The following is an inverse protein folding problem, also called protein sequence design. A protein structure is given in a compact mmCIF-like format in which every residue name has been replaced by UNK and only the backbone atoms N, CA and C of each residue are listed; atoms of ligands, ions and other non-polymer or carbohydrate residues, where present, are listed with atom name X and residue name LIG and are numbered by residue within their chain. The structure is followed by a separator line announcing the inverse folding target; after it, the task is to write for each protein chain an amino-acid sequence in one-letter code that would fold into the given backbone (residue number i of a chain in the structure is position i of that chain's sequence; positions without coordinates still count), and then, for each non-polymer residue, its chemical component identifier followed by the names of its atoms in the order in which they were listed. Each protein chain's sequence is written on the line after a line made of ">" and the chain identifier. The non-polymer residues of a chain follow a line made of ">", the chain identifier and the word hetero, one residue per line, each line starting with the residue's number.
data_IF_853309367117
#
_entry.id   IF_853309367117
#
_cell.length_a   1.000
_cell.length_b   1.000
_cell.length_c   1.000
_cell.angle_alpha   90.00
_cell.angle_beta   90.00
_cell.angle_gamma   90.00
#
_symmetry.space_group_name_H-M   'P 1'
#
loop_
_entity.id
_entity.type
_entity.pdbx_description
1 polymer ?
#
# COMPACT_ATOMS: atom_id res chain seq x y z
N UNK A 1 1.76 16.77 32.24
CA UNK A 1 2.48 16.08 31.32
C UNK A 1 1.09 15.12 31.42
N UNK A 2 0.78 14.43 30.38
CA UNK A 2 0.29 13.39 29.94
C UNK A 2 1.02 11.61 29.62
N UNK A 3 0.73 11.19 30.56
CA UNK A 3 2.09 10.20 30.24
C UNK A 3 1.90 9.65 28.41
N UNK A 4 3.00 9.81 27.64
CA UNK A 4 3.01 9.27 26.22
C UNK A 4 1.93 7.81 26.64
N UNK A 5 0.88 8.05 25.87
CA UNK A 5 0.10 7.01 25.17
C UNK A 5 0.93 5.94 24.46
N UNK A 6 0.76 4.75 24.93
CA UNK A 6 1.76 3.35 23.95
C UNK A 6 1.15 3.73 22.78
N UNK A 7 1.43 3.39 21.47
CA UNK A 7 1.31 3.36 20.21
C UNK A 7 1.05 1.84 20.58
N UNK A 8 -0.38 1.72 19.78
CA UNK A 8 -1.33 0.43 19.96
C UNK A 8 -0.54 -0.70 18.84
N UNK A 9 -0.59 -1.97 19.09
CA UNK A 9 0.18 -2.97 18.02
C UNK A 9 -0.08 -2.68 17.09
N UNK A 10 -1.30 -3.10 16.57
CA UNK A 10 -1.55 -2.38 14.82
C UNK A 10 -0.92 -1.40 14.34
N UNK A 11 -0.68 -0.29 14.99
CA UNK A 11 0.21 0.57 14.31
C UNK A 11 1.88 0.32 14.22
N UNK A 12 2.09 -0.63 15.29
CA UNK A 12 3.47 -1.15 15.18
C UNK A 12 3.86 -2.10 13.69
N UNK A 13 2.82 -3.34 13.67
CA UNK A 13 2.48 -3.81 12.98
C UNK A 13 2.32 -3.24 11.69
N UNK A 14 1.42 -2.28 11.56
CA UNK A 14 1.06 -1.45 10.42
C UNK A 14 2.43 -0.92 9.64
N UNK A 15 3.42 -0.48 10.73
CA UNK A 15 4.50 0.23 10.35
C UNK A 15 5.73 -0.71 10.02
N UNK A 16 6.06 -1.64 10.65
CA UNK A 16 6.59 -2.20 10.23
C UNK A 16 6.39 -3.52 8.67
N UNK A 17 4.86 -3.56 8.78
CA UNK A 17 4.67 -3.72 6.97
C UNK A 17 4.59 -2.99 5.94
N UNK A 18 4.81 -1.26 6.69
CA UNK A 18 5.34 -0.35 5.35
C UNK A 18 6.67 -0.88 5.34
N UNK A 19 8.07 -0.89 6.04
CA UNK A 19 9.38 -0.48 5.70
C UNK A 19 9.08 -1.99 5.48
N UNK A 20 8.97 -3.21 5.16
CA UNK A 20 9.10 -4.76 5.03
C UNK A 20 8.57 -4.47 2.92
N UNK A 21 7.51 -3.71 3.24
CA UNK A 21 7.31 -3.46 1.66
C UNK A 21 8.04 -2.45 0.82
N UNK A 22 8.27 -1.74 1.39
CA UNK A 22 9.11 -0.63 0.74
C UNK A 22 10.81 -1.60 -0.38
N UNK A 23 10.88 -2.49 0.73
CA UNK A 23 11.77 -4.00 0.13
C UNK A 23 11.45 -4.80 -0.69
N UNK A 24 10.33 -5.05 -0.60
CA UNK A 24 9.60 -6.20 -1.10
C UNK A 24 9.20 -5.73 -2.79
N UNK A 25 8.61 -4.42 -2.64
CA UNK A 25 8.11 -3.75 -3.90
C UNK A 25 8.99 -4.15 -4.75
N UNK A 26 10.11 -3.31 -5.14
CA UNK A 26 11.43 -3.77 -5.81
C UNK A 26 11.66 -5.32 -5.60
N UNK A 27 12.27 -6.08 -5.14
CA UNK A 27 12.57 -7.56 -5.01
C UNK A 27 11.31 -8.43 -6.03
N UNK A 28 9.95 -7.75 -5.40
CA UNK A 28 8.85 -8.46 -5.99
C UNK A 28 8.69 -8.10 -7.81
N UNK A 29 9.32 -7.05 -8.49
CA UNK A 29 9.19 -6.55 -9.61
C UNK A 29 10.24 -7.17 -10.34
N UNK A 30 11.37 -7.17 -9.66
CA UNK A 30 12.35 -8.02 -10.42
C UNK A 30 11.81 -9.45 -10.80
N UNK A 31 11.42 -10.04 -9.66
CA UNK A 31 11.37 -11.58 -10.12
C UNK A 31 10.13 -11.85 -10.83
N UNK A 32 9.28 -10.76 -11.17
CA UNK A 32 8.41 -10.60 -12.22
C UNK A 32 8.75 -10.26 -13.70
N UNK A 33 9.99 -9.97 -13.38
CA UNK A 33 10.77 -9.46 -14.94
C UNK A 33 11.23 -10.99 -14.89
N UNK A 34 11.57 -11.54 -14.26
CA UNK A 34 12.40 -13.17 -14.34
C UNK A 34 11.61 -13.63 -15.43
N UNK A 35 9.95 -13.45 -15.15
CA UNK A 35 9.35 -14.44 -15.80
C UNK A 35 8.84 -14.42 -17.03
N UNK A 36 8.35 -15.10 -17.72
CA UNK A 36 8.00 -14.92 -19.76
C UNK A 36 6.91 -13.78 -19.43
N UNK A 37 6.06 -13.35 -19.24
CA UNK A 37 5.52 -12.54 -19.33
C UNK A 37 5.50 -11.45 -18.45
N UNK A 38 6.44 -11.18 -17.62
CA UNK A 38 7.54 -10.09 -16.72
C UNK A 38 8.55 -9.55 -17.87
N UNK A 39 8.63 -10.20 -18.59
CA UNK A 39 10.00 -9.93 -19.35
C UNK A 39 9.36 -8.39 -20.58
N UNK A 40 8.42 -8.62 -21.17
CA UNK A 40 7.92 -7.41 -21.53
C UNK A 40 8.39 -5.82 -20.60
N UNK A 41 8.25 -6.16 -19.23
CA UNK A 41 8.10 -4.98 -18.64
C UNK A 41 9.38 -4.35 -18.95
N UNK A 42 10.53 -5.01 -19.32
CA UNK A 42 11.79 -4.15 -19.50
C UNK A 42 12.03 -3.61 -21.26
N UNK A 43 10.98 -3.75 -21.58
CA UNK A 43 11.48 -2.59 -22.93
C UNK A 43 11.32 -1.64 -22.78
N UNK A 44 10.46 -0.76 -21.56
CA UNK A 44 10.71 0.34 -21.04
C UNK A 44 12.31 0.88 -20.73
N UNK A 45 12.71 1.29 -21.48
CA UNK A 45 14.43 2.02 -20.63
C UNK A 45 14.77 2.40 -19.59
N UNK A 46 13.68 2.81 -18.59
CA UNK A 46 13.56 3.22 -17.83
C UNK A 46 13.51 2.57 -16.62
N UNK A 47 12.84 1.24 -16.78
CA UNK A 47 12.50 -0.16 -15.93
C UNK A 47 14.05 -0.84 -15.97
N UNK A 48 14.31 -0.95 -17.57
CA UNK A 48 15.84 -1.50 -17.60
C UNK A 48 16.80 -1.19 -17.06
N UNK A 49 16.90 0.41 -17.26
CA UNK A 49 17.92 1.12 -16.21
C UNK A 49 18.34 0.58 -14.84
N UNK A 50 17.41 0.69 -14.14
CA UNK A 50 17.25 0.24 -12.51
C UNK A 50 17.02 -0.89 -12.43
N UNK A 51 16.23 -1.91 -13.28
CA UNK A 51 16.07 -3.77 -13.07
C UNK A 51 17.58 -4.42 -13.10
N UNK A 52 18.05 -4.19 -14.31
CA UNK A 52 19.61 -4.86 -14.57
C UNK A 52 19.91 -4.94 -14.17
N UNK A 53 20.93 -3.96 -13.05
CA UNK A 53 21.94 -3.97 -12.65
C UNK A 53 21.55 -4.40 -10.96
N UNK A 54 20.19 -4.22 -10.66
CA UNK A 54 19.72 -4.89 -9.60
C UNK A 54 18.95 -6.14 -9.54
N UNK A 55 18.88 -6.88 -10.40
CA UNK A 55 19.11 -7.74 -10.56
C UNK A 55 19.99 -8.65 -10.43
N UNK A 56 21.09 -8.17 -11.17
CA UNK A 56 22.56 -8.88 -10.91
C UNK A 56 22.80 -8.65 -9.53
N UNK A 57 22.99 -7.60 -8.97
CA UNK A 57 23.09 -7.87 -7.68
C UNK A 57 22.14 -8.27 -6.69
N UNK A 58 21.01 -8.87 -7.15
CA UNK A 58 20.53 -9.48 -5.71
C UNK A 58 19.93 -10.73 -6.23
N UNK A 59 21.08 -10.96 -7.49
CA UNK A 59 20.71 -12.59 -7.66
C UNK A 59 20.51 -13.73 -7.11
N UNK A 60 21.31 -14.06 -5.71
CA UNK A 60 21.02 -14.92 -4.75
C UNK A 60 19.39 -14.54 -4.21
N UNK A 61 18.86 -13.77 -4.32
CA UNK A 61 17.30 -13.66 -3.99
C UNK A 61 16.43 -14.06 -4.89
N UNK A 62 17.36 -14.03 -6.27
CA UNK A 62 16.07 -14.20 -7.52
C UNK A 62 16.62 -15.69 -8.00
N UNK A 63 17.40 -16.06 -7.63
CA UNK A 63 17.74 -17.25 -8.54
C UNK A 63 17.64 -18.67 -8.09
N UNK A 64 16.96 -18.48 -6.59
CA UNK A 64 17.02 -20.22 -5.80
C UNK A 64 15.66 -20.74 -6.40
N UNK A 65 15.17 -20.18 -6.92
CA UNK A 65 14.45 -21.55 -8.51
C UNK A 65 14.14 -20.77 -9.26
N UNK A 66 12.45 -21.90 -10.27
CA UNK A 66 12.47 -21.10 -11.13
C UNK A 66 11.80 -19.68 -11.07
N UNK A 67 11.74 -18.90 -12.06
CA UNK A 67 11.36 -17.40 -11.80
C UNK A 67 9.72 -17.74 -11.26
N UNK A 68 8.91 -18.51 -11.69
CA UNK A 68 7.50 -18.30 -11.42
C UNK A 68 6.76 -18.78 -10.12
N UNK A 69 8.00 -19.79 -9.41
CA UNK A 69 8.03 -19.72 -7.82
C UNK A 69 7.86 -18.76 -6.97
N UNK A 70 10.00 -17.82 -7.52
CA UNK A 70 10.17 -17.01 -7.38
C UNK A 70 9.34 -15.81 -6.94
N UNK A 71 8.34 -15.28 -8.39
CA UNK A 71 7.51 -14.56 -8.13
C UNK A 71 6.09 -14.93 -7.55
N UNK A 72 5.96 -16.06 -7.38
CA UNK A 72 4.66 -16.19 -6.44
C UNK A 72 5.01 -16.21 -4.67
N UNK A 73 6.36 -16.78 -4.71
CA UNK A 73 6.65 -16.65 -3.37
C UNK A 73 6.86 -15.12 -2.54
N UNK A 74 7.21 -14.72 -3.65
CA UNK A 74 7.33 -13.14 -2.88
C UNK A 74 5.82 -12.47 -2.48
N UNK A 75 5.21 -12.64 -3.79
CA UNK A 75 3.98 -12.36 -4.35
C UNK A 75 2.87 -12.48 -2.77
N UNK A 76 3.32 -14.16 -2.54
CA UNK A 76 2.52 -14.26 -0.88
C UNK A 76 2.57 -13.18 -0.16
N UNK A 77 4.01 -12.47 0.59
CA UNK A 77 4.13 -11.65 1.38
C UNK A 77 3.50 -10.48 0.84
N UNK A 78 2.40 -10.37 0.08
CA UNK A 78 1.89 -8.75 -0.12
C UNK A 78 0.33 -8.92 0.76
N UNK A 79 0.14 -10.58 1.19
CA UNK A 79 -1.36 -10.17 2.13
C UNK A 79 -0.44 -9.84 3.44
N UNK A 80 -0.17 -10.45 4.11
CA UNK A 80 0.23 -9.86 5.29
C UNK A 80 0.44 -8.69 5.52
N UNK A 81 0.96 -7.77 4.23
CA UNK A 81 1.53 -6.61 4.38
C UNK A 81 0.19 -5.56 4.15
N UNK A 82 -0.66 -5.63 3.41
CA UNK A 82 -1.68 -5.41 2.86
C UNK A 82 -2.95 -5.39 3.95
N UNK A 83 -2.44 -6.50 4.80
CA UNK A 83 -3.91 -7.01 5.80
C UNK A 83 -3.26 -6.09 7.26
N UNK A 84 -2.48 -6.18 7.41
CA UNK A 84 -1.51 -5.04 8.61
C UNK A 84 -2.18 -3.93 8.89
N UNK A 85 -2.11 -3.69 7.07
CA UNK A 85 -2.15 -1.67 6.79
C UNK A 85 -4.06 -1.57 7.05
N UNK A 86 -4.45 -2.48 6.20
CA UNK A 86 -6.12 -2.65 6.16
C UNK A 86 -7.02 -2.56 7.60
N UNK A 87 -6.22 -3.37 8.24
CA UNK A 87 -6.70 -4.19 9.68
C UNK A 87 -6.23 -2.06 10.33
N UNK A 88 -5.50 -1.87 10.50
CA UNK A 88 -4.76 -0.63 11.22
C UNK A 88 -5.86 0.57 10.63
N UNK A 89 -6.10 0.77 9.48
CA UNK A 89 -6.85 1.55 8.67
C UNK A 89 -8.24 1.86 9.55
N UNK A 90 -8.41 0.49 9.64
CA UNK A 90 -9.81 -0.02 10.04
C UNK A 90 -9.83 0.60 11.95
N UNK A 91 -8.78 0.61 12.54
CA UNK A 91 -8.89 0.93 13.91
C UNK A 91 -8.89 2.24 13.82
N UNK A 92 -8.32 3.07 13.15
CA UNK A 92 -7.85 4.28 12.79
C UNK A 92 -9.20 4.55 12.95
N UNK A 93 -10.39 4.08 12.36
CA UNK A 93 -11.21 4.64 11.44
C UNK A 93 -12.25 4.97 12.83
N UNK A 94 -12.46 3.37 13.85
CA UNK A 94 -12.99 3.49 14.70
C UNK A 94 -13.25 3.96 15.97
N UNK A 95 -11.82 4.80 15.94
CA UNK A 95 -11.41 6.16 16.90
C UNK A 95 -11.62 7.03 16.15
N UNK A 96 -12.28 7.77 14.98
CA UNK A 96 -12.95 8.61 14.38
C UNK A 96 -14.30 8.79 14.79
N UNK A 97 -15.08 10.31 14.54
CA UNK A 97 -16.41 10.83 14.00
C UNK A 97 -16.29 11.61 12.81
N UNK A 98 -16.10 10.45 11.29
CA UNK A 98 -15.93 11.44 10.00
C UNK A 98 -17.58 11.92 9.40
N UNK A 99 -17.22 13.23 9.32
CA UNK A 99 -18.47 13.84 8.55
C UNK A 99 -18.49 14.52 7.27
N UNK A 100 -19.12 14.10 6.41
CA UNK A 100 -19.47 15.28 5.03
C UNK A 100 -17.99 14.23 3.98
N UNK A 101 -17.38 15.12 3.43
CA UNK A 101 -16.30 14.41 2.50
C UNK A 101 -15.41 13.02 3.27
N UNK A 102 -15.09 13.41 4.17
CA UNK A 102 -14.17 12.03 5.30
C UNK A 102 -14.73 10.42 5.51
N UNK A 103 -16.45 11.09 5.50
CA UNK A 103 -17.30 9.85 5.55
C UNK A 103 -17.04 9.15 4.53
N UNK A 104 -17.20 9.76 3.38
CA UNK A 104 -17.48 9.40 2.18
C UNK A 104 -15.76 8.28 1.68
N UNK A 105 -14.87 8.88 1.82
CA UNK A 105 -13.54 8.74 2.00
C UNK A 105 -13.41 7.53 2.32
N UNK A 106 -13.60 7.45 3.69
CA UNK A 106 -13.57 6.13 4.49
C UNK A 106 -13.87 5.13 3.56
N UNK A 107 -15.27 5.09 3.97
CA UNK A 107 -16.08 4.39 2.98
C UNK A 107 -15.50 3.77 1.94
N UNK A 108 -15.46 4.64 1.01
CA UNK A 108 -14.81 4.44 -0.20
C UNK A 108 -13.07 3.60 -0.59
N UNK A 109 -12.49 4.31 0.62
CA UNK A 109 -10.83 3.87 0.47
C UNK A 109 -10.84 2.26 1.41
N UNK A 110 -11.89 1.63 2.29
CA UNK A 110 -11.98 0.78 3.21
C UNK A 110 -12.57 -0.31 1.95
N UNK A 111 -13.69 -0.23 1.72
CA UNK A 111 -14.15 -1.25 0.78
C UNK A 111 -13.00 -1.87 -0.22
N UNK A 112 -12.55 -0.48 -0.73
CA UNK A 112 -10.94 -0.59 -2.04
C UNK A 112 -10.16 -1.00 -1.40
N UNK A 113 -9.48 -1.02 -0.12
CA UNK A 113 -8.52 -2.31 0.78
C UNK A 113 -9.23 -3.35 0.30
N UNK A 114 -10.07 -3.93 1.40
CA UNK A 114 -10.53 -5.08 1.19
C UNK A 114 -10.29 -6.07 0.45
N UNK A 115 -11.14 -5.37 -1.42
CA UNK A 115 -11.31 -5.56 -2.06
C UNK A 115 -10.06 -6.13 -2.78
N UNK A 116 -8.65 -5.25 -2.63
CA UNK A 116 -7.49 -5.44 -2.97
C UNK A 116 -6.85 -6.61 -1.93
N UNK A 117 -6.69 -6.38 -0.80
CA UNK A 117 -6.41 -7.70 -0.07
C UNK A 117 -7.20 -8.98 -0.04
N UNK A 118 -8.41 -9.26 -0.79
CA UNK A 118 -9.19 -10.20 -0.97
C UNK A 118 -8.44 -10.59 -2.59
N UNK A 119 -8.26 -10.04 -3.42
CA UNK A 119 -7.48 -9.57 -4.50
C UNK A 119 -6.49 -10.41 -4.67
N UNK A 120 -5.43 -10.21 -3.63
CA UNK A 120 -3.87 -10.71 -3.52
C UNK A 120 -3.91 -12.21 -2.47
N UNK A 121 -4.87 -12.13 -2.04
CA UNK A 121 -5.37 -13.84 -1.61
C UNK A 121 -5.57 -14.92 -2.84
N UNK A 122 -6.89 -14.24 -4.02
CA UNK A 122 -6.87 -14.64 -4.91
C UNK A 122 -5.58 -15.05 -5.59
N UNK A 123 -4.43 -13.94 -5.98
CA UNK A 123 -3.66 -13.70 -7.31
C UNK A 123 -2.52 -15.14 -6.49
N UNK A 124 -2.41 -15.35 -5.33
CA UNK A 124 -1.00 -15.35 -4.77
C UNK A 124 -0.73 -16.87 -4.30
N UNK A 125 -2.52 -17.91 -3.14
CA UNK A 125 -3.44 -18.18 -2.66
C UNK A 125 -3.81 -19.57 -3.29
N UNK A 126 -4.35 -19.26 -4.66
CA UNK A 126 -5.72 -20.07 -5.53
C UNK A 126 -5.12 -19.88 -6.58
N UNK A 127 -5.79 -21.12 -7.31
CA UNK A 127 -5.60 -21.00 -9.13
C UNK A 127 -6.78 -19.98 -9.73
N UNK A 128 -7.50 -19.59 -9.07
CA UNK A 128 -7.83 -18.37 -10.03
C UNK A 128 -7.20 -17.08 -9.75
N UNK A 129 -5.58 -16.57 -10.57
CA UNK A 129 -5.01 -15.74 -10.63
C UNK A 129 -5.44 -14.81 -11.09
N UNK A 130 -5.53 -14.81 -12.40
CA UNK A 130 -6.05 -13.40 -13.25
C UNK A 130 -7.46 -13.12 -13.31
N UNK A 131 -8.68 -14.58 -12.60
CA UNK A 131 -10.32 -13.74 -12.18
C UNK A 131 -9.79 -13.07 -10.99
N UNK A 132 -9.01 -12.92 -9.98
CA UNK A 132 -8.63 -12.49 -9.36
C UNK A 132 -7.97 -11.47 -9.20
N UNK A 133 -7.42 -10.98 -10.07
CA UNK A 133 -6.62 -9.57 -10.47
C UNK A 133 -7.59 -8.64 -10.66
N UNK A 134 -8.32 -9.78 -12.39
CA UNK A 134 -9.46 -8.52 -12.91
C UNK A 134 -10.67 -8.10 -12.28
N UNK A 135 -11.01 -9.17 -11.34
CA UNK A 135 -12.30 -8.74 -11.08
C UNK A 135 -12.42 -8.48 -9.42
N UNK A 136 -11.29 -8.32 -8.78
CA UNK A 136 -11.03 -7.57 -7.08
C UNK A 136 -10.00 -6.47 -7.46
N UNK A 137 -8.71 -7.24 -8.03
CA UNK A 137 -7.64 -6.15 -8.38
C UNK A 137 -7.85 -5.04 -8.51
N UNK A 138 -8.31 -5.01 -9.81
CA UNK A 138 -8.68 -3.92 -10.54
C UNK A 138 -9.42 -2.84 -10.14
N UNK A 139 -10.85 -3.51 -9.59
CA UNK A 139 -12.09 -2.55 -8.96
C UNK A 139 -11.61 -2.15 -7.75
N UNK A 140 -10.32 -2.98 -6.96
CA UNK A 140 -10.38 -2.87 -5.49
C UNK A 140 -9.02 -1.73 -5.36
N UNK A 141 -8.58 -1.70 -6.22
CA UNK A 141 -7.09 -0.78 -6.39
C UNK A 141 -7.75 0.62 -6.96
N UNK A 142 -8.46 0.67 -8.01
CA UNK A 142 -9.37 2.05 -8.38
C UNK A 142 -10.12 2.82 -7.27
N UNK A 143 -10.77 1.92 -6.82
CA UNK A 143 -11.63 2.20 -5.39
C UNK A 143 -10.95 2.84 -4.36
N UNK A 144 -9.57 1.99 -4.32
CA UNK A 144 -9.01 2.25 -2.59
C UNK A 144 -8.22 3.69 -3.25
N UNK A 145 -7.83 3.84 -4.44
CA UNK A 145 -7.30 5.05 -4.56
C UNK A 145 -8.06 6.18 -5.04
N UNK A 146 -8.92 6.26 -5.28
CA UNK A 146 -10.48 7.35 -5.71
C UNK A 146 -10.82 7.22 -4.03
N UNK A 147 -11.00 6.55 -3.31
CA UNK A 147 -11.35 6.56 -1.81
C UNK A 147 -10.77 7.25 -1.12
N UNK A 148 -8.84 6.83 -1.23
CA UNK A 148 -7.63 7.67 -0.22
C UNK A 148 -7.45 8.77 -0.91
N UNK A 149 -7.81 9.53 -2.15
CA UNK A 149 -7.43 10.85 -2.32
C UNK A 149 -8.70 11.71 -1.96
N UNK A 150 -9.90 10.96 -1.84
CA UNK A 150 -10.82 12.22 -0.89
C UNK A 150 -10.53 12.15 0.46
N UNK A 151 -10.27 10.75 1.18
CA UNK A 151 -10.20 11.07 2.48
C UNK A 151 -8.88 11.94 2.39
N UNK A 152 -7.70 11.85 1.59
CA UNK A 152 -6.47 12.55 1.98
C UNK A 152 -6.65 13.96 2.02
N UNK A 153 -7.29 14.81 0.80
CA UNK A 153 -7.46 15.71 1.11
C UNK A 153 -8.80 16.36 2.62
N UNK A 154 -9.56 15.21 2.34
CA UNK A 154 -10.64 15.89 4.19
C UNK A 154 -9.81 16.12 5.12
N UNK A 155 -8.43 14.72 5.20
CA UNK A 155 -7.70 14.84 6.52
C UNK A 155 -7.00 16.41 6.75
N UNK A 156 -6.41 16.81 5.24
CA UNK A 156 -5.16 17.72 5.11
C UNK A 156 -6.30 18.77 5.66
N UNK A 157 -7.36 19.33 4.91
CA UNK A 157 -8.66 20.30 5.01
C UNK A 157 -9.01 20.36 6.43
N UNK A 158 -9.11 19.08 7.41
CA UNK A 158 -9.17 19.02 8.79
C UNK A 158 -8.35 19.79 9.84
N UNK A 159 -7.03 19.90 8.94
CA UNK A 159 -5.80 19.71 10.10
C UNK A 159 -5.33 18.56 10.50
N UNK A 160 -5.68 17.65 10.56
CA UNK A 160 -5.92 16.22 11.40
C UNK A 160 -4.06 15.88 10.79
N UNK A 161 -3.60 15.46 12.07
CA UNK A 161 -2.19 15.22 12.31
C UNK A 161 -1.82 13.64 12.08
N UNK A 162 -0.82 12.89 12.41
CA UNK A 162 0.37 13.26 11.37
C UNK A 162 -0.34 13.95 10.07
N UNK A 163 0.59 15.02 9.53
CA UNK A 163 -0.36 15.56 8.15
C UNK A 163 0.46 14.71 6.61
N UNK A 164 1.47 13.70 7.15
CA UNK A 164 2.08 13.04 6.21
C UNK A 164 0.65 11.69 5.90
N UNK A 165 0.32 11.48 6.45
CA UNK A 165 -0.93 10.25 5.79
C UNK A 165 -1.97 11.20 5.11
N UNK A 166 -2.43 12.10 5.35
CA UNK A 166 -3.02 13.28 4.53
C UNK A 166 -2.77 13.75 3.45
N UNK A 167 -1.50 13.91 3.30
CA UNK A 167 -0.63 13.71 1.74
C UNK A 167 -0.34 12.43 1.05
N UNK A 168 -0.12 11.65 1.76
CA UNK A 168 0.27 10.59 0.85
C UNK A 168 -0.56 9.52 0.24
N UNK A 169 -2.00 9.64 0.94
CA UNK A 169 -3.24 9.81 0.67
C UNK A 169 -3.95 10.59 -0.43
N UNK A 170 -3.48 12.12 -0.12
CA UNK A 170 -4.57 12.71 -1.35
C UNK A 170 -3.31 12.40 -2.91
N UNK A 171 -2.08 12.36 -2.65
CA UNK A 171 -0.96 12.27 -3.65
C UNK A 171 -0.90 10.75 -4.51
N UNK A 172 -1.95 10.06 -4.08
CA UNK A 172 -2.05 8.87 -4.22
C UNK A 172 -2.11 8.18 -5.74
N UNK A 173 -3.07 9.09 -6.55
CA UNK A 173 -3.27 9.18 -7.75
C UNK A 173 -2.18 9.17 -8.60
N UNK A 174 -1.44 10.11 -8.19
CA UNK A 174 -0.23 10.79 -8.78
C UNK A 174 0.85 9.49 -8.69
N UNK A 175 1.63 8.95 -7.29
CA UNK A 175 2.32 8.17 -7.16
C UNK A 175 1.76 6.71 -7.81
N UNK A 176 0.90 6.50 -7.91
CA UNK A 176 0.30 4.90 -8.72
C UNK A 176 0.26 5.02 -9.92
N UNK A 177 0.69 5.85 -10.60
CA UNK A 177 1.12 6.14 -12.23
C UNK A 177 2.67 6.60 -12.17
N UNK A 178 3.27 7.00 -11.09
CA UNK A 178 4.48 6.94 -11.05
C UNK A 178 5.36 5.71 -10.95
N UNK A 179 5.01 5.15 -9.56
CA UNK A 179 5.52 3.89 -9.01
C UNK A 179 5.15 2.63 -9.93
N UNK A 180 3.92 2.75 -10.22
CA UNK A 180 4.17 1.47 -11.69
C UNK A 180 4.52 1.48 -12.66
N UNK A 181 4.71 2.70 -13.08
CA UNK A 181 5.98 2.60 -14.36
C UNK A 181 7.43 2.54 -14.58
N UNK A 182 7.63 3.28 -13.12
CA UNK A 182 9.27 2.81 -13.05
C UNK A 182 9.47 1.54 -12.20
N UNK A 183 8.64 0.89 -11.37
CA UNK A 183 8.64 -0.14 -10.38
C UNK A 183 8.12 -1.35 -10.81
N UNK A 184 6.47 -1.46 -10.72
CA UNK A 184 5.68 -1.79 -10.97
C UNK A 184 4.12 -1.77 -10.36
N UNK A 185 3.00 -2.06 -10.51
CA UNK A 185 1.92 -2.20 -9.83
C UNK A 185 2.19 -2.47 -8.31
N UNK A 186 2.69 -3.42 -8.23
CA UNK A 186 2.70 -3.65 -6.25
C UNK A 186 3.73 -2.37 -5.49
N UNK A 187 4.75 -1.96 -6.44
CA UNK A 187 5.45 -0.78 -5.65
C UNK A 187 3.71 0.59 -5.65
N UNK A 188 3.13 0.45 -6.06
CA UNK A 188 2.09 1.66 -6.22
C UNK A 188 1.09 1.74 -4.97
N UNK A 189 1.72 0.44 -4.37
CA UNK A 189 0.36 0.46 -3.03
C UNK A 189 1.14 0.83 -1.43
N UNK A 190 2.70 1.53 -2.02
CA UNK A 190 3.65 1.84 -0.93
C UNK A 190 2.44 3.55 0.00
N UNK A 191 2.37 4.26 -0.75
CA UNK A 191 1.88 5.48 -0.09
C UNK A 191 0.77 5.18 0.31
N UNK A 192 -0.14 4.22 0.26
CA UNK A 192 -1.14 3.78 1.38
C UNK A 192 -0.87 2.74 2.58
N UNK A 193 0.68 2.25 2.61
CA UNK A 193 1.21 1.24 3.27
C UNK A 193 1.60 2.09 4.29
N UNK A 194 2.24 3.42 4.02
CA UNK A 194 2.90 4.68 4.30
C UNK A 194 2.06 5.13 5.51
N UNK A 195 1.06 5.55 4.44
CA UNK A 195 0.19 6.35 5.32
C UNK A 195 -0.74 5.78 6.18
N UNK A 196 -1.13 4.26 6.84
CA UNK A 196 -0.92 3.95 7.55
C UNK A 196 -0.05 3.18 8.73
N UNK A 197 1.24 3.24 8.20
CA UNK A 197 2.36 2.87 8.70
C UNK A 197 2.85 4.31 9.77
N UNK A 198 2.65 5.34 9.58
CA UNK A 198 2.71 6.47 9.96
C UNK A 198 2.09 7.21 10.83
N UNK A 199 0.32 6.74 10.60
CA UNK A 199 -0.52 6.89 11.52
C UNK A 199 -0.77 6.61 13.35
N UNK A 200 0.50 5.49 13.15
CA UNK A 200 0.56 4.77 14.66
C UNK A 200 0.81 5.83 15.87
N UNK A 201 1.59 6.63 15.36
CA UNK A 201 1.32 8.07 16.80
C UNK A 201 0.02 8.14 17.44
N UNK A 202 -0.79 8.27 17.29
CA UNK A 202 -2.28 9.01 18.25
C UNK A 202 -3.01 8.69 19.15
N UNK A 203 -2.18 8.13 19.81
CA UNK A 203 -2.64 7.04 21.04
C UNK A 203 -3.42 8.70 22.09
N UNK A 204 -2.92 10.05 21.73
CA UNK A 204 -3.79 11.25 22.12
C UNK A 204 -4.17 12.19 20.53
N UNK A 205 -4.91 12.48 20.55
CA UNK A 205 -5.64 13.61 19.79
C UNK A 205 -5.24 13.51 18.16
N UNK A 206 -6.69 12.50 17.49
CA UNK A 206 -6.90 13.25 16.12
C UNK A 206 -7.96 14.16 16.57
N UNK A 207 -7.63 15.36 17.62
CA UNK A 207 -8.53 16.16 17.69
C UNK A 207 -8.05 17.05 16.90
N UNK A 208 -8.70 18.32 16.13
CA UNK A 208 -8.40 19.26 15.64
C UNK A 208 -8.05 20.39 16.68
N UNK A 209 -6.72 20.94 16.51
CA UNK A 209 -6.33 22.13 17.16
C UNK A 209 -7.14 22.88 17.12
N UNK A 210 -7.95 23.59 18.30
CA UNK A 210 -8.41 24.97 18.60
C UNK A 210 -7.76 26.09 17.66
N UNK A 211 -8.79 26.08 16.36
CA UNK A 211 -8.42 27.63 15.63
C UNK A 211 -8.12 29.10 16.80
N UNK A 212 -6.79 28.91 16.96
CA UNK A 212 -7.09 30.57 17.11
C UNK A 212 -6.57 31.45 15.88
N UNK A 213 -8.25 32.22 16.41
CA UNK A 213 -8.79 33.71 15.40
C UNK A 213 -7.65 34.34 15.85
#
# INVERSE_FOLDING_TARGET
>A
MQPGGAVPLSGRIAFAAACAATVLAPVHALSRYATPDGREDLEDPVVRAWAEPAARALRALLDWSDPETVYTAYGRLWLPVLLAATVHALVVRRGRVPSGAERWGWRIALAGYVLATASVLGDYWTPWRDESFVVLGVPGMLTSVAGSAVLGVALLCRGVRPRSTGWLLATWPLTLVALSAVVALGAALLPMLWAWGLARGTGASLRPEPVSR
#
